data_IF_191096193789
#
_entry.id   IF_191096193789
#
_cell.length_a   1.000
_cell.length_b   1.000
_cell.length_c   1.000
_cell.angle_alpha   90.00
_cell.angle_beta   90.00
_cell.angle_gamma   90.00
#
_symmetry.space_group_name_H-M   'P 1'
#
loop_
_entity.id
_entity.type
_entity.pdbx_description
1 polymer ?
#
# COMPACT_ATOMS: atom_id res chain seq x y z
N UNK A 1 -23.37 18.29 2.31
CA UNK A 1 -23.84 16.71 2.19
C UNK A 1 -22.07 16.04 1.31
N UNK A 2 -21.59 16.69 0.46
CA UNK A 2 -20.79 16.15 -0.11
C UNK A 2 -19.29 16.01 0.51
N UNK A 3 -19.43 17.46 1.08
CA UNK A 3 -18.22 17.03 2.19
C UNK A 3 -18.40 15.96 3.67
N UNK A 4 -19.78 16.15 4.33
CA UNK A 4 -19.52 15.16 5.50
C UNK A 4 -19.29 13.72 5.45
N UNK A 5 -20.41 12.94 3.91
CA UNK A 5 -19.89 11.75 3.68
C UNK A 5 -18.82 11.48 3.25
N UNK A 6 -17.59 12.22 2.74
CA UNK A 6 -16.29 12.01 2.33
C UNK A 6 -15.61 12.13 3.81
N UNK A 7 -15.62 13.45 4.95
CA UNK A 7 -14.82 13.08 5.78
C UNK A 7 -15.36 11.90 6.79
N UNK A 8 -16.94 11.52 6.95
CA UNK A 8 -16.58 10.37 7.24
C UNK A 8 -16.26 8.89 6.61
N UNK A 9 -16.00 9.05 5.54
CA UNK A 9 -15.61 7.83 4.74
C UNK A 9 -13.75 7.88 5.25
N UNK A 10 -13.11 9.11 5.03
CA UNK A 10 -11.81 9.32 5.60
C UNK A 10 -11.64 9.35 7.51
N UNK A 11 -12.67 9.60 8.25
CA UNK A 11 -12.61 9.25 9.40
C UNK A 11 -12.36 7.70 10.21
N UNK A 12 -13.84 6.66 9.13
CA UNK A 12 -13.95 5.36 8.88
C UNK A 12 -12.42 4.70 8.71
N UNK A 13 -11.74 5.03 7.76
CA UNK A 13 -11.13 4.35 6.95
C UNK A 13 -9.48 4.79 7.47
N UNK A 14 -9.11 5.71 7.22
CA UNK A 14 -7.72 6.74 7.65
C UNK A 14 -7.35 7.11 8.99
N UNK A 15 -8.50 7.59 9.59
CA UNK A 15 -8.10 7.94 10.85
C UNK A 15 -8.44 7.28 11.94
N UNK A 16 -9.45 6.11 12.02
CA UNK A 16 -9.67 5.24 12.37
C UNK A 16 -9.86 4.25 12.03
N UNK A 17 -9.21 3.62 11.31
CA UNK A 17 -9.34 1.96 11.19
C UNK A 17 -9.13 1.06 11.77
N UNK A 18 -10.02 0.31 11.86
CA UNK A 18 -9.95 -1.15 12.84
C UNK A 18 -8.78 -1.83 12.52
N UNK A 19 -7.38 -1.61 11.95
CA UNK A 19 -6.65 -2.89 11.09
C UNK A 19 -5.78 -1.73 10.28
N UNK A 20 -3.92 -1.97 10.41
CA UNK A 20 -3.59 -1.54 9.51
C UNK A 20 -4.11 -1.51 8.15
N UNK A 21 -3.71 -0.03 7.46
CA UNK A 21 -4.45 0.06 6.08
C UNK A 21 -3.45 0.26 5.17
N UNK A 22 -3.55 -0.70 4.28
CA UNK A 22 -2.58 -0.39 3.21
C UNK A 22 -3.13 -0.30 1.70
N UNK A 23 -2.13 1.40 1.26
CA UNK A 23 -3.21 2.02 0.34
C UNK A 23 -1.98 1.49 -1.04
N UNK A 24 -2.31 1.52 -2.33
CA UNK A 24 -1.06 1.31 -3.23
C UNK A 24 -1.67 1.92 -4.20
N UNK A 25 -0.94 2.20 -5.38
CA UNK A 25 -1.14 3.14 -6.36
C UNK A 25 -2.04 2.31 -7.24
N UNK A 26 -2.04 1.06 -7.92
CA UNK A 26 -3.15 0.79 -8.26
C UNK A 26 -4.47 -0.76 -7.25
N UNK A 27 -5.17 -1.11 -8.21
CA UNK A 27 -5.86 -2.27 -7.62
C UNK A 27 -5.30 -4.02 -7.69
N UNK A 28 -4.27 -3.74 -8.85
CA UNK A 28 -3.64 -5.10 -9.12
C UNK A 28 -2.31 -5.16 -7.84
N UNK A 29 -2.26 -4.01 -7.28
CA UNK A 29 -1.17 -4.36 -6.41
C UNK A 29 -1.74 -4.88 -5.30
N UNK A 30 -2.58 -4.51 -4.74
CA UNK A 30 -3.45 -5.61 -3.64
C UNK A 30 -3.75 -7.01 -3.87
N UNK A 31 -3.95 -7.18 -5.10
CA UNK A 31 -3.65 -8.69 -5.72
C UNK A 31 -2.70 -9.34 -5.35
N UNK A 32 -1.53 -8.56 -5.67
CA UNK A 32 -0.20 -9.97 -5.92
C UNK A 32 0.20 -9.51 -4.53
N UNK A 33 0.04 -8.38 -3.37
CA UNK A 33 0.40 -8.46 -2.49
C UNK A 33 -0.85 -9.40 -1.30
N UNK A 34 -1.99 -9.59 -1.41
CA UNK A 34 -2.37 -10.68 -0.88
C UNK A 34 -2.30 -11.77 -1.24
N UNK A 35 -1.58 -12.03 -2.53
CA UNK A 35 -1.53 -13.58 -2.80
C UNK A 35 0.17 -13.89 -2.46
N UNK A 36 1.28 -13.07 -2.10
CA UNK A 36 2.67 -13.11 -1.46
C UNK A 36 2.30 -13.52 0.57
N UNK A 37 1.35 -12.53 0.90
CA UNK A 37 1.05 -12.54 1.57
C UNK A 37 -0.05 -14.26 2.26
N UNK A 38 -0.58 -14.72 1.75
CA UNK A 38 -1.02 -16.28 1.19
C UNK A 38 -0.01 -16.79 1.50
N UNK A 39 0.92 -16.87 0.84
CA UNK A 39 2.10 -17.61 -0.10
C UNK A 39 3.13 -17.95 0.93
N UNK A 40 2.82 -16.76 1.70
CA UNK A 40 4.28 -16.52 3.30
C UNK A 40 3.69 -16.28 4.31
N UNK A 41 2.75 -17.09 4.75
CA UNK A 41 2.24 -17.08 5.52
C UNK A 41 2.50 -17.11 6.95
N UNK A 42 3.74 -18.47 7.31
CA UNK A 42 4.18 -19.12 8.21
C UNK A 42 5.05 -17.76 8.43
N UNK A 43 5.54 -17.00 7.59
CA UNK A 43 6.95 -16.15 8.17
C UNK A 43 6.17 -14.81 8.55
N UNK A 44 4.96 -14.41 8.14
CA UNK A 44 4.17 -13.15 8.28
C UNK A 44 2.98 -13.09 9.18
N UNK A 45 3.15 -13.60 10.82
CA UNK A 45 1.62 -13.56 11.49
C UNK A 45 1.36 -12.23 12.04
N UNK A 46 2.17 -11.06 11.71
CA UNK A 46 1.28 -9.94 12.08
C UNK A 46 0.65 -9.58 10.76
N UNK A 47 0.55 -9.95 9.74
CA UNK A 47 -0.03 -9.62 8.55
C UNK A 47 -1.51 -10.47 8.13
N UNK A 48 -1.38 -11.88 8.62
CA UNK A 48 -1.84 -12.84 8.65
C UNK A 48 -2.43 -13.74 9.54
N UNK A 49 -3.01 -14.31 9.74
CA UNK A 49 -3.13 -15.82 10.48
C UNK A 49 -2.82 -16.49 10.35
N UNK A 50 -1.71 -17.32 10.94
CA UNK A 50 -1.36 -18.95 10.38
C UNK A 50 -2.31 -19.49 10.37
N UNK A 51 -2.15 -20.25 8.69
CA UNK A 51 -3.32 -21.74 8.69
C UNK A 51 -4.58 -21.03 8.59
N UNK A 52 -5.23 -19.98 8.95
CA UNK A 52 -6.28 -18.90 8.29
C UNK A 52 -5.57 -17.93 6.60
N UNK A 53 -5.69 -18.71 5.62
CA UNK A 53 -5.24 -17.92 4.47
C UNK A 53 -6.51 -17.00 4.48
N UNK A 54 -7.48 -16.48 5.16
CA UNK A 54 -8.88 -15.56 5.03
C UNK A 54 -8.87 -14.45 6.04
N UNK A 55 -8.05 -14.79 7.06
CA UNK A 55 -7.61 -13.91 7.92
C UNK A 55 -6.81 -12.89 8.05
N UNK A 56 -6.72 -11.60 7.14
CA UNK A 56 -5.53 -10.85 6.94
C UNK A 56 -5.90 -10.22 8.70
N UNK A 57 -4.78 -9.90 9.11
CA UNK A 57 -4.50 -8.73 10.03
C UNK A 57 -4.52 -7.23 9.89
N UNK A 58 -4.41 -7.27 8.22
CA UNK A 58 -4.19 -5.78 7.83
C UNK A 58 -5.26 -5.57 6.85
N UNK A 59 -5.48 -4.79 6.48
CA UNK A 59 -6.47 -4.14 5.37
C UNK A 59 -6.07 -3.56 4.16
N UNK A 60 -6.68 -3.79 3.00
CA UNK A 60 -6.19 -2.93 2.07
C UNK A 60 -6.72 -2.04 1.33
N UNK A 61 -6.76 -0.98 0.99
CA UNK A 61 -7.91 0.47 0.30
C UNK A 61 -8.52 -0.34 -1.10
N UNK A 62 -9.62 -0.48 -0.95
CA UNK A 62 -10.31 -1.11 -2.06
C UNK A 62 -10.99 0.27 -2.74
N UNK A 63 -10.33 -0.03 -4.32
CA UNK A 63 -10.46 0.84 -5.32
C UNK A 63 -12.07 -0.07 -5.49
N UNK A 64 -13.02 0.10 -5.43
CA UNK A 64 -14.78 -0.23 -5.77
C UNK A 64 -14.87 -0.08 -6.99
N UNK A 65 -16.08 -0.89 -7.58
CA UNK A 65 -16.79 -1.34 -7.15
C UNK A 65 -17.10 -2.78 -7.49
N UNK A 66 -16.33 -3.12 -9.02
CA UNK A 66 -15.62 -4.39 -9.12
C UNK A 66 -15.30 -3.96 -10.52
N UNK A 67 -13.92 -4.94 -11.12
CA UNK A 67 -13.72 -4.83 -12.44
C UNK A 67 -13.30 -4.06 -13.12
N UNK A 68 -13.67 -2.98 -12.90
CA UNK A 68 -13.16 -1.52 -13.83
C UNK A 68 -13.92 -0.03 -14.05
N UNK A 69 -14.24 0.45 -12.74
CA UNK A 69 -14.64 1.84 -12.64
C UNK A 69 -14.30 2.29 -11.08
N UNK A 70 -14.64 3.77 -11.00
CA UNK A 70 -14.51 4.80 -10.43
C UNK A 70 -15.63 4.28 -8.96
N UNK A 71 -15.03 4.05 -8.13
CA UNK A 71 -15.75 4.27 -6.71
C UNK A 71 -16.36 5.02 -6.30
N UNK A 72 -17.41 5.33 -5.32
CA UNK A 72 -17.78 6.56 -4.56
C UNK A 72 -16.75 7.04 -3.66
N UNK A 73 -16.26 5.97 -2.88
CA UNK A 73 -15.36 5.96 -1.88
C UNK A 73 -13.86 6.28 -2.50
N UNK A 74 -13.41 5.90 -3.65
CA UNK A 74 -12.02 6.04 -4.10
C UNK A 74 -12.39 7.95 -4.96
N UNK A 75 -13.59 8.33 -5.51
CA UNK A 75 -13.61 9.34 -5.81
C UNK A 75 -13.98 10.53 -5.00
N UNK A 76 -14.73 9.89 -3.41
CA UNK A 76 -14.66 11.01 -2.26
C UNK A 76 -13.52 11.55 -1.32
N UNK A 77 -12.42 10.25 -1.98
CA UNK A 77 -11.09 10.11 -0.83
C UNK A 77 -9.89 10.28 -1.67
N UNK A 78 -10.72 10.97 -3.36
CA UNK A 78 -9.49 11.14 -4.14
C UNK A 78 -8.31 10.12 -4.66
N UNK A 79 -8.43 9.07 -3.95
CA UNK A 79 -7.80 7.71 -4.62
C UNK A 79 -8.35 6.83 -5.54
N UNK A 80 -8.33 7.30 -6.84
CA UNK A 80 -8.92 6.61 -7.93
C UNK A 80 -7.82 5.89 -8.55
N UNK A 81 -6.92 5.66 -7.69
CA UNK A 81 -5.43 5.20 -8.47
C UNK A 81 -4.54 5.99 -9.37
N UNK A 82 -3.36 5.53 -9.14
CA UNK A 82 -2.42 6.64 -9.69
C UNK A 82 -1.45 7.52 -8.79
N UNK A 83 -0.35 7.61 -9.24
CA UNK A 83 0.48 8.41 -8.48
C UNK A 83 0.24 9.98 -7.92
N UNK A 84 -0.37 10.67 -9.09
CA UNK A 84 -1.15 12.02 -8.66
C UNK A 84 -2.14 12.23 -7.27
N UNK A 85 -2.90 10.94 -7.39
CA UNK A 85 -3.95 10.82 -6.30
C UNK A 85 -3.12 10.76 -4.99
N UNK A 86 -1.95 9.60 -4.82
CA UNK A 86 -1.58 9.28 -3.85
C UNK A 86 -0.79 10.40 -3.28
N UNK A 87 -0.26 11.58 -4.12
CA UNK A 87 0.53 12.91 -3.55
C UNK A 87 -0.62 13.87 -3.30
N UNK A 88 -1.74 14.06 -3.67
CA UNK A 88 -2.56 14.59 -3.06
C UNK A 88 -3.07 13.98 -1.39
N UNK A 89 -3.64 12.93 -1.64
CA UNK A 89 -4.21 11.98 -0.36
C UNK A 89 -2.75 12.32 0.54
N UNK A 90 -1.47 11.86 0.24
CA UNK A 90 -0.73 12.00 1.63
C UNK A 90 -0.57 13.57 2.13
N UNK A 91 -0.39 14.84 0.67
CA UNK A 91 -0.50 16.37 1.33
C UNK A 91 -1.79 16.98 2.50
N UNK A 92 -2.75 16.45 2.49
CA UNK A 92 -4.06 16.48 2.49
C UNK A 92 -3.94 16.01 4.35
N UNK A 93 -3.57 14.97 4.42
CA UNK A 93 -3.72 14.11 5.06
C UNK A 93 -3.71 14.44 6.70
N UNK A 94 -2.52 15.74 6.85
CA UNK A 94 -2.67 16.17 8.61
C UNK A 94 -4.19 17.01 8.81
N UNK A 95 -4.35 17.88 7.36
CA UNK A 95 -5.17 18.62 7.85
C UNK A 95 -6.34 18.30 7.67
N UNK A 96 -7.20 16.90 7.00
CA UNK A 96 -8.10 16.96 7.44
C UNK A 96 -8.07 15.42 8.99
N UNK A 97 -6.74 15.28 8.81
CA UNK A 97 -6.73 15.07 10.48
C UNK A 97 -7.45 15.93 11.91
N UNK A 98 -6.55 17.39 11.35
CA UNK A 98 -6.85 18.22 12.64
C UNK A 98 -8.37 18.64 12.69
N UNK A 99 -9.25 18.38 11.83
CA UNK A 99 -10.73 18.47 11.90
C UNK A 99 -11.13 17.50 12.35
N UNK A 100 -10.68 16.52 12.84
CA UNK A 100 -11.32 15.26 13.49
C UNK A 100 -10.77 15.49 15.45
N UNK A 101 -11.94 15.87 16.09
CA UNK A 101 -11.74 16.03 17.58
C UNK A 101 -11.98 14.41 18.16
N UNK A 102 -12.48 13.13 17.53
CA UNK A 102 -12.48 11.84 17.98
C UNK A 102 -11.35 11.17 18.17
N UNK A 103 -11.24 10.28 19.39
CA UNK A 103 -10.16 9.19 19.50
C UNK A 103 -10.09 8.44 18.21
N UNK A 104 -9.12 8.09 18.16
CA UNK A 104 -8.42 7.54 16.83
C UNK A 104 -7.20 7.13 16.91
N UNK A 105 -6.77 7.02 15.41
CA UNK A 105 -5.36 6.18 15.06
C UNK A 105 -4.83 4.98 16.18
N UNK A 106 -5.87 4.43 15.89
CA UNK A 106 -5.09 2.66 16.46
C UNK A 106 -4.35 1.99 15.95
N UNK A 107 -4.44 2.29 14.64
CA UNK A 107 -3.48 1.56 13.73
C UNK A 107 -3.12 2.46 12.60
N UNK A 108 -1.66 2.21 11.76
CA UNK A 108 -1.31 2.96 10.93
C UNK A 108 -1.99 2.98 9.94
N UNK A 109 -1.96 3.78 8.87
CA UNK A 109 -2.14 4.06 7.16
C UNK A 109 -1.04 3.77 6.80
N UNK A 110 -0.24 2.94 6.26
CA UNK A 110 0.45 2.45 5.15
C UNK A 110 0.19 2.62 3.41
N UNK A 111 1.07 3.61 2.74
CA UNK A 111 0.95 4.11 1.16
C UNK A 111 1.90 3.47 0.80
N UNK A 112 2.13 2.75 0.13
CA UNK A 112 3.42 1.61 -0.77
C UNK A 112 3.11 2.85 -2.11
N UNK A 113 4.22 2.79 -2.43
CA UNK A 113 5.21 3.70 -4.02
C UNK A 113 5.82 2.91 -4.33
N UNK A 114 5.28 2.78 -5.87
CA UNK A 114 6.98 2.54 -6.64
C UNK A 114 7.97 3.21 -6.68
N UNK A 115 8.97 2.60 -7.24
CA UNK A 115 10.20 3.77 -7.02
C UNK A 115 10.85 3.66 -8.34
N UNK A 116 9.69 4.38 -9.50
CA UNK A 116 9.95 5.12 -10.55
C UNK A 116 9.83 6.58 -10.56
N UNK A 117 9.26 7.00 -12.04
CA UNK A 117 9.23 8.46 -11.90
C UNK A 117 7.71 9.28 -11.13
N UNK A 118 7.15 8.42 -10.76
CA UNK A 118 5.91 8.82 -9.71
C UNK A 118 6.52 8.77 -8.23
N UNK A 119 7.00 7.76 -7.54
CA UNK A 119 7.43 7.64 -6.43
C UNK A 119 8.68 8.47 -5.92
N UNK A 120 9.01 8.56 -6.98
CA UNK A 120 10.26 9.67 -6.76
C UNK A 120 9.34 11.09 -6.52
N UNK A 121 8.29 11.98 -7.23
CA UNK A 121 7.54 12.77 -7.11
C UNK A 121 6.90 12.78 -5.71
N UNK A 122 6.80 12.04 -5.02
CA UNK A 122 6.17 11.66 -4.06
C UNK A 122 7.30 11.67 -2.67
N UNK A 123 8.44 10.92 -2.91
CA UNK A 123 9.72 10.96 -1.85
C UNK A 123 9.92 12.60 -2.13
N UNK A 124 9.70 13.50 -2.99
CA UNK A 124 10.29 15.44 -3.26
C UNK A 124 9.06 15.61 -2.31
N UNK A 125 7.94 15.08 -2.47
CA UNK A 125 6.82 15.73 -1.27
C UNK A 125 7.06 15.54 0.29
N UNK A 126 7.59 14.30 0.69
CA UNK A 126 7.91 13.80 2.02
C UNK A 126 9.29 14.46 2.50
N UNK A 127 10.08 14.60 1.32
CA UNK A 127 11.41 15.82 1.74
C UNK A 127 11.02 17.41 2.29
N UNK A 128 9.70 17.97 1.91
CA UNK A 128 9.29 18.94 1.72
C UNK A 128 8.10 18.72 3.25
N UNK A 129 7.82 17.82 3.06
CA UNK A 129 7.08 17.99 4.70
C UNK A 129 7.41 18.06 6.04
N UNK A 130 8.84 17.13 5.90
CA UNK A 130 9.67 16.69 6.70
C UNK A 130 10.43 17.47 7.29
N UNK A 131 10.98 18.85 6.20
CA UNK A 131 11.98 20.21 6.77
C UNK A 131 12.73 19.97 6.75
N UNK A 132 13.37 18.46 6.24
CA UNK A 132 14.53 17.43 5.90
C UNK A 132 15.72 17.96 4.62
N UNK A 133 16.65 18.20 5.73
CA UNK A 133 17.98 18.77 4.67
C UNK A 133 18.42 17.57 4.12
N UNK A 134 18.49 16.14 4.41
CA UNK A 134 19.24 15.14 4.16
C UNK A 134 18.22 14.67 2.63
N UNK A 135 18.83 13.87 2.15
CA UNK A 135 18.28 13.47 0.75
C UNK A 135 17.59 12.43 1.19
N UNK A 136 16.00 12.32 0.42
CA UNK A 136 15.15 11.17 0.70
C UNK A 136 15.72 10.54 -0.11
N UNK A 137 15.83 9.37 -0.14
CA UNK A 137 16.64 8.44 -1.19
C UNK A 137 15.77 7.38 -1.99
N UNK A 138 14.47 7.10 -1.31
CA UNK A 138 13.50 5.82 -1.04
C UNK A 138 14.30 4.72 -1.12
N UNK A 139 15.48 4.58 -0.38
CA UNK A 139 16.18 3.48 0.27
C UNK A 139 15.52 3.11 1.36
N UNK A 140 15.36 3.97 2.27
CA UNK A 140 14.60 3.59 3.65
C UNK A 140 13.45 2.61 3.79
N UNK A 141 13.49 1.64 4.52
CA UNK A 141 12.16 0.96 5.27
C UNK A 141 11.04 1.44 4.97
N UNK A 142 10.51 2.36 5.70
CA UNK A 142 9.90 3.51 5.69
C UNK A 142 9.79 5.09 5.81
N UNK A 143 8.83 6.06 5.95
CA UNK A 143 8.79 7.13 6.53
C UNK A 143 7.49 7.29 7.08
N UNK A 144 7.99 7.64 8.38
CA UNK A 144 6.80 8.11 9.16
C UNK A 144 6.33 9.76 8.49
N UNK A 145 5.23 9.97 8.25
CA UNK A 145 4.62 11.75 7.79
C UNK A 145 4.02 12.02 9.16
N UNK A 146 3.09 11.74 9.42
CA UNK A 146 2.67 12.46 10.51
C UNK A 146 1.25 11.79 11.05
N UNK A 147 0.82 11.76 11.94
CA UNK A 147 -0.32 11.22 12.95
C UNK A 147 -0.55 9.53 13.04
N UNK A 148 -0.80 8.95 11.90
CA UNK A 148 -0.61 7.49 11.93
C UNK A 148 -0.35 6.68 10.78
N UNK A 149 -0.23 8.11 9.41
CA UNK A 149 0.56 7.65 8.18
C UNK A 149 1.69 7.93 8.47
N UNK A 150 2.05 6.41 6.83
CA UNK A 150 3.36 5.89 6.87
C UNK A 150 3.32 5.56 5.32
N UNK A 151 4.63 6.40 4.69
CA UNK A 151 4.91 5.80 3.32
C UNK A 151 5.81 4.74 3.59
N UNK A 152 6.14 4.16 2.30
CA UNK A 152 6.99 2.67 2.04
C UNK A 152 7.41 2.75 0.47
N UNK A 153 8.81 2.94 0.15
CA UNK A 153 9.37 2.99 -0.97
C UNK A 153 8.97 1.01 -1.66
N UNK A 154 8.91 0.21 -2.51
CA UNK A 154 9.46 -0.69 -2.93
C UNK A 154 10.67 -0.93 -3.05
N UNK A 155 11.81 -1.80 -2.96
CA UNK A 155 12.99 -1.78 -2.84
C UNK A 155 13.39 -2.11 -4.61
N UNK A 156 14.89 -1.41 -4.06
CA UNK A 156 15.72 -1.24 -5.26
C UNK A 156 15.98 -2.87 -5.93
N UNK A 157 16.04 -3.43 -7.40
CA UNK A 157 16.29 -4.92 -7.82
C UNK A 157 17.22 -3.75 -8.41
N UNK A 158 18.24 -5.01 -7.93
CA UNK A 158 19.76 -5.11 -8.79
C UNK A 158 20.35 -3.68 -9.27
N UNK A 159 19.69 -2.52 -8.38
CA UNK A 159 20.34 -1.32 -8.75
C UNK A 159 19.46 -0.64 -9.67
N UNK A 160 18.25 -0.67 -10.14
CA UNK A 160 17.19 -0.25 -10.89
C UNK A 160 16.76 0.72 -10.02
N UNK A 161 16.90 1.84 -10.50
CA UNK A 161 16.30 3.29 -9.80
C UNK A 161 15.22 3.57 -10.42
N UNK A 162 14.22 2.11 -11.45
CA UNK A 162 12.98 2.59 -12.10
C UNK A 162 12.33 1.05 -11.79
N UNK A 163 12.06 0.98 -10.48
CA UNK A 163 11.39 -0.44 -10.09
C UNK A 163 9.60 -0.78 -10.33
N UNK A 164 9.18 -1.28 -10.27
CA UNK A 164 7.46 -1.46 -9.84
C UNK A 164 7.43 -3.25 -9.17
N UNK A 165 5.76 -2.86 -8.86
CA UNK A 165 5.78 -3.81 -8.27
C UNK A 165 6.11 -5.11 -8.65
N UNK A 166 5.71 -5.12 -9.90
CA UNK A 166 5.35 -6.41 -10.92
C UNK A 166 7.18 -6.90 -11.20
N UNK A 167 8.03 -6.29 -10.95
CA UNK A 167 9.74 -6.60 -11.23
C UNK A 167 10.43 -7.54 -9.85
N UNK A 168 9.08 -7.88 -8.77
CA UNK A 168 9.39 -8.25 -8.12
C UNK A 168 8.62 -10.15 -8.44
N UNK A 169 8.10 -10.28 -9.38
CA UNK A 169 7.88 -11.76 -10.34
C UNK A 169 9.30 -11.97 -10.76
N UNK A 170 9.35 -13.35 -10.76
CA UNK A 170 10.89 -13.92 -11.77
C UNK A 170 9.68 -13.82 -13.00
N UNK A 171 11.06 -14.12 -13.34
CA UNK A 171 10.74 -14.15 -15.42
C UNK A 171 9.85 -15.48 -15.89
N UNK A 172 9.90 -16.45 -15.09
CA UNK A 172 9.26 -17.99 -15.21
C UNK A 172 7.52 -17.23 -15.15
N UNK A 173 7.25 -16.33 -14.09
CA UNK A 173 5.80 -16.10 -13.54
C UNK A 173 5.48 -14.91 -15.09
N UNK A 174 6.48 -14.26 -14.90
CA UNK A 174 6.07 -13.28 -16.12
C UNK A 174 5.81 -13.41 -17.77
N UNK A 175 6.73 -14.53 -17.82
CA UNK A 175 6.58 -14.86 -19.41
C UNK A 175 5.49 -15.98 -19.54
N UNK A 176 4.43 -16.15 -18.43
CA UNK A 176 3.14 -17.12 -18.81
C UNK A 176 2.33 -16.08 -20.19
N UNK A 177 2.18 -16.79 -20.99
CA UNK A 177 0.83 -16.89 -22.39
C UNK A 177 -0.45 -17.23 -21.22
N UNK A 178 -1.45 -16.15 -21.90
CA UNK A 178 -2.83 -16.73 -21.89
C UNK A 178 -3.48 -16.77 -23.02
N UNK A 179 -3.74 -17.89 -23.70
CA UNK A 179 -3.94 -17.84 -25.20
C UNK A 179 -3.11 -17.65 -26.04
N UNK A 180 -2.33 -17.65 -26.46
CA UNK A 180 -0.73 -17.13 -27.17
C UNK A 180 -0.60 -15.47 -26.80
N UNK A 181 -1.06 -15.31 -26.23
CA UNK A 181 -0.89 -13.82 -25.54
C UNK A 181 0.60 -13.78 -24.28
N UNK A 182 0.89 -12.07 -24.20
CA UNK A 182 1.93 -12.10 -23.66
C UNK A 182 2.13 -11.26 -22.88
N UNK A 183 1.87 -11.29 -21.43
CA UNK A 183 2.00 -10.27 -20.40
C UNK A 183 2.98 -8.62 -21.11
N UNK A 184 2.04 -7.48 -21.08
CA UNK A 184 2.12 -6.48 -21.08
C UNK A 184 2.11 -5.32 -19.77
N UNK A 185 3.63 -5.22 -19.25
CA UNK A 185 3.13 -3.85 -17.90
C UNK A 185 2.90 -2.66 -18.42
N UNK A 186 2.96 -2.00 -19.42
CA UNK A 186 2.84 -0.42 -19.51
C UNK A 186 1.31 -0.01 -19.26
N UNK A 187 0.08 -1.45 -19.79
CA UNK A 187 -1.64 -0.58 -19.86
C UNK A 187 -2.09 -2.07 -19.20
N UNK A 188 -3.53 -1.27 -18.38
CA UNK A 188 -4.54 -2.01 -18.36
C UNK A 188 -4.55 -3.07 -18.92
N UNK A 189 -4.86 -2.35 -20.23
CA UNK A 189 -5.38 -3.08 -21.41
C UNK A 189 -5.34 -4.08 -22.04
N UNK A 190 -5.90 -4.92 -22.81
CA UNK A 190 -5.49 -6.41 -23.51
C UNK A 190 -5.86 -5.61 -24.83
N UNK A 191 -5.08 -6.64 -25.78
CA UNK A 191 -4.75 -6.37 -27.08
C UNK A 191 -4.83 -8.03 -27.59
N UNK A 192 -4.58 -7.94 -28.79
CA UNK A 192 -4.80 -9.37 -29.63
C UNK A 192 -3.54 -10.14 -29.59
N UNK A 193 -2.54 -9.46 -29.14
CA UNK A 193 -1.23 -10.02 -29.07
C UNK A 193 -0.73 -10.29 -27.50
N UNK A 194 -1.62 -9.17 -26.66
CA UNK A 194 -1.17 -9.08 -25.38
C UNK A 194 -2.12 -8.63 -23.85
N UNK A 195 -1.51 -8.91 -22.93
CA UNK A 195 -2.77 -8.97 -21.87
C UNK A 195 -2.50 -7.99 -20.81
N UNK A 196 -2.87 -7.30 -20.28
CA UNK A 196 -2.64 -6.22 -19.15
C UNK A 196 -2.63 -6.57 -17.71
N UNK A 197 -2.28 -5.70 -16.70
CA UNK A 197 -1.68 -6.11 -15.42
C UNK A 197 -3.01 -6.90 -14.71
N UNK A 198 -3.96 -6.42 -14.82
CA UNK A 198 -5.04 -7.21 -14.75
C UNK A 198 -5.54 -8.38 -14.79
N UNK A 199 -5.46 -8.97 -15.93
CA UNK A 199 -5.57 -10.43 -16.06
C UNK A 199 -4.26 -11.05 -16.00
N UNK A 200 -3.13 -10.77 -15.89
CA UNK A 200 -1.90 -10.99 -15.07
C UNK A 200 -2.44 -11.16 -13.53
N UNK A 201 -2.88 -10.36 -12.80
CA UNK A 201 -3.46 -10.29 -11.16
C UNK A 201 -4.31 -11.77 -10.96
N UNK A 202 -5.54 -11.81 -12.02
CA UNK A 202 -6.47 -12.16 -11.73
C UNK A 202 -6.07 -13.78 -12.11
N UNK A 203 -5.81 -14.30 -13.27
CA UNK A 203 -5.61 -15.79 -14.52
C UNK A 203 -4.34 -15.78 -14.21
N UNK A 204 -3.00 -15.40 -14.16
CA UNK A 204 -1.87 -15.82 -13.30
C UNK A 204 -1.82 -15.90 -12.08
N UNK A 205 -1.85 -14.46 -11.43
CA UNK A 205 -1.20 -14.64 -9.89
C UNK A 205 -2.39 -15.11 -8.80
N UNK A 206 -3.10 -14.69 -9.05
CA UNK A 206 -4.37 -15.17 -8.42
C UNK A 206 -4.61 -17.08 -8.39
N UNK A 207 -5.11 -17.18 -9.57
CA UNK A 207 -5.82 -18.60 -9.91
C UNK A 207 -4.32 -19.83 -9.45
N UNK A 208 -3.14 -19.08 -10.79
CA UNK A 208 -1.76 -20.23 -9.95
C UNK A 208 -1.06 -20.02 -8.55
N UNK A 209 -1.33 -19.60 -7.78
CA UNK A 209 -0.89 -18.85 -6.44
C UNK A 209 -0.16 -20.00 -5.78
N UNK A 210 -0.47 -21.52 -5.70
CA UNK A 210 0.55 -22.45 -5.25
C UNK A 210 1.70 -22.59 -5.83
N UNK A 211 1.96 -22.35 -7.03
CA UNK A 211 2.78 -22.81 -8.23
C UNK A 211 3.86 -21.46 -8.54
N UNK A 212 3.50 -19.86 -7.74
CA UNK A 212 3.96 -18.80 -7.94
C UNK A 212 5.49 -18.47 -6.41
N UNK A 213 6.49 -18.35 -7.22
CA UNK A 213 7.62 -18.47 -5.67
C UNK A 213 7.32 -16.70 -5.60
N UNK A 214 7.17 -16.26 -4.59
CA UNK A 214 6.56 -14.80 -3.91
C UNK A 214 7.85 -14.63 -3.15
N UNK A 215 9.44 -14.95 -3.14
CA UNK A 215 10.63 -14.66 -2.38
C UNK A 215 10.64 -13.56 -2.41
N UNK A 216 11.07 -12.93 -4.07
CA UNK A 216 11.16 -11.84 -3.92
C UNK A 216 10.97 -10.52 -3.09
N UNK A 217 8.97 -10.72 -2.85
CA UNK A 217 8.14 -9.97 -2.33
C UNK A 217 8.87 -9.47 -0.77
N UNK A 218 9.49 -10.89 0.27
CA UNK A 218 10.06 -10.71 1.09
C UNK A 218 10.47 -9.58 1.75
N UNK A 219 11.16 -8.51 0.96
CA UNK A 219 11.59 -7.14 1.61
C UNK A 219 10.55 -6.64 1.54
N UNK A 220 9.78 -6.43 0.63
CA UNK A 220 8.37 -5.26 0.56
C UNK A 220 7.29 -5.81 1.87
N UNK A 221 7.33 -7.35 2.47
CA UNK A 221 6.42 -7.58 3.26
C UNK A 221 6.92 -7.32 4.77
N UNK A 222 8.36 -7.36 4.95
CA UNK A 222 9.36 -7.00 6.37
C UNK A 222 8.98 -5.70 6.57
N UNK A 223 9.37 -4.65 5.63
CA UNK A 223 8.39 -3.39 5.76
C UNK A 223 7.18 -3.26 6.45
N UNK A 224 6.48 -3.66 6.12
CA UNK A 224 4.67 -3.65 6.42
C UNK A 224 4.96 -4.21 7.90
N UNK A 225 5.59 -5.15 8.74
CA UNK A 225 5.73 -5.35 9.66
C UNK A 225 6.68 -4.80 10.76
N UNK A 226 7.30 -4.22 10.11
CA UNK A 226 8.58 -2.76 11.09
C UNK A 226 7.50 -1.68 11.36
N UNK A 227 6.70 -1.09 10.12
CA UNK A 227 5.52 -0.22 10.07
C UNK A 227 4.77 -0.33 11.49
N UNK A 228 4.49 -1.70 11.11
CA UNK A 228 3.22 -2.22 12.09
C UNK A 228 3.34 -1.96 13.81
N UNK A 229 5.06 -2.38 14.07
CA UNK A 229 6.05 -3.12 14.84
C UNK A 229 6.22 -1.22 15.13
N UNK A 230 6.94 -0.71 14.86
CA UNK A 230 6.86 0.94 14.69
C UNK A 230 6.03 1.78 15.60
N UNK A 231 4.42 1.51 14.83
CA UNK A 231 3.49 2.32 15.26
C UNK A 231 3.03 1.63 17.04
N UNK A 232 2.85 0.53 16.74
CA UNK A 232 2.43 -0.13 18.55
C UNK A 232 3.79 0.68 19.48
N UNK A 233 5.21 0.94 18.97
CA UNK A 233 6.17 1.84 20.05
C UNK A 233 5.45 2.96 19.74
N UNK A 234 5.23 3.74 19.48
CA UNK A 234 4.51 5.15 19.23
C UNK A 234 3.55 5.32 19.89
N UNK A 235 2.86 4.11 20.00
CA UNK A 235 0.91 4.15 21.11
C UNK A 235 1.15 3.78 22.59
N UNK A 236 2.39 3.05 22.70
CA UNK A 236 2.89 2.85 24.05
C UNK A 236 3.90 3.77 24.78
N UNK A 237 4.45 4.45 24.07
CA UNK A 237 5.03 5.85 24.55
C UNK A 237 4.33 7.05 24.81
N UNK A 238 3.37 7.11 23.54
CA UNK A 238 2.27 8.04 23.91
C UNK A 238 1.38 8.00 25.44
N UNK A 239 1.13 6.49 25.44
CA UNK A 239 0.38 6.06 26.55
C UNK A 239 1.05 6.03 27.92
N UNK A 240 2.04 5.75 28.02
CA UNK A 240 3.35 6.43 29.07
C UNK A 240 3.29 7.75 29.53
N UNK A 241 3.53 8.76 29.05
CA UNK A 241 3.89 9.75 28.84
C UNK A 241 2.29 10.66 29.05
N UNK A 242 1.35 10.18 28.96
CA UNK A 242 -0.11 10.70 29.36
C UNK A 242 -0.39 9.90 31.06
N UNK A 243 0.14 9.15 31.31
CA UNK A 243 -0.24 8.72 32.52
C UNK A 243 1.14 9.43 33.52
N UNK A 244 2.01 10.07 32.90
CA UNK A 244 3.09 10.81 33.74
C UNK A 244 2.90 12.26 34.08
N UNK A 245 1.78 12.95 33.05
CA UNK A 245 1.43 13.96 32.97
C UNK A 245 0.16 14.25 34.04
N UNK A 246 -0.46 13.00 34.51
CA UNK A 246 -1.83 13.60 35.36
C UNK A 246 -1.22 12.94 37.03
N UNK A 247 -0.19 12.91 37.41
CA UNK A 247 0.88 12.96 38.79
C UNK A 247 1.64 13.77 38.58
#
# INVERSE_FOLDING_TARGET
MKNDFADFLFYKYCYAPTKPLIICEGKTDNIYLKCAIKSLDSKYPKLIHPNNKQDFKIDFFKYSRSQGGDSQKGRLLELRGGEGNLKNFISAYDKKCTKIRAPGKLHPVIVLIDNDKGGKQILSLIKSLKRETSTVTGNEDYYFINNNLYVIPIPDIMGNKNTTIEDFFYKKTLNRKINGRVFNRKNDHSGKNFYGKYEFAQKIVQKDLKNINFKKFIKILDRFELVISDYKRHLKSKALQNSRANH
#
